data_IF_692854251412
#
_entry.id   IF_692854251412
#
_cell.length_a   1.000
_cell.length_b   1.000
_cell.length_c   1.000
_cell.angle_alpha   90.00
_cell.angle_beta   90.00
_cell.angle_gamma   90.00
#
_symmetry.space_group_name_H-M   'P 1'
#
loop_
_entity.id
_entity.type
_entity.pdbx_description
1 polymer ?
#
# COMPACT_ATOMS: atom_id res chain seq x y z
N UNK A 1 -33.61 7.24 -30.56
CA UNK A 1 -32.19 7.64 -31.08
C UNK A 1 -31.92 6.09 -31.27
N UNK A 2 -31.16 5.94 -32.69
CA UNK A 2 -30.61 5.22 -33.10
C UNK A 2 -29.28 3.73 -32.21
N UNK A 3 -29.47 2.23 -32.06
CA UNK A 3 -28.90 1.91 -31.24
C UNK A 3 -27.17 2.13 -31.29
N UNK A 4 -27.08 2.32 -32.51
CA UNK A 4 -25.50 2.88 -32.61
C UNK A 4 -25.30 4.18 -31.90
N UNK A 5 -26.23 5.35 -31.85
CA UNK A 5 -25.52 5.91 -31.11
C UNK A 5 -25.64 5.75 -29.83
N UNK A 6 -26.23 5.07 -28.66
CA UNK A 6 -26.17 4.71 -27.72
C UNK A 6 -24.80 3.79 -27.60
N UNK A 7 -24.66 2.75 -28.11
CA UNK A 7 -23.16 2.21 -28.20
C UNK A 7 -21.80 2.99 -28.20
N UNK A 8 -22.16 4.12 -29.21
CA UNK A 8 -21.00 4.92 -29.14
C UNK A 8 -20.80 6.24 -27.94
N UNK A 9 -22.15 6.28 -27.37
CA UNK A 9 -21.74 7.27 -26.29
C UNK A 9 -21.20 6.47 -24.99
N UNK A 10 -22.07 5.69 -25.38
CA UNK A 10 -21.05 3.99 -24.18
C UNK A 10 -20.00 4.14 -23.93
N UNK A 11 -19.35 3.60 -25.14
CA UNK A 11 -17.79 3.56 -25.74
C UNK A 11 -17.12 5.20 -25.24
N UNK A 12 -17.69 6.25 -25.63
CA UNK A 12 -17.15 7.68 -25.09
C UNK A 12 -16.83 7.26 -23.76
N UNK A 13 -18.00 7.12 -23.07
CA UNK A 13 -17.93 7.30 -20.94
C UNK A 13 -16.88 6.21 -21.05
N UNK A 14 -16.94 4.92 -21.56
CA UNK A 14 -15.85 4.00 -20.61
C UNK A 14 -14.57 4.26 -21.06
N UNK A 15 -14.42 5.41 -22.13
CA UNK A 15 -12.71 5.62 -22.52
C UNK A 15 -12.82 7.13 -21.02
N UNK A 16 -13.90 7.66 -20.90
CA UNK A 16 -13.81 9.13 -20.14
C UNK A 16 -13.22 8.78 -18.96
N UNK A 17 -14.00 7.51 -18.22
CA UNK A 17 -13.90 6.47 -17.24
C UNK A 17 -12.63 6.28 -17.25
N UNK A 18 -11.69 6.01 -18.12
CA UNK A 18 -10.61 5.10 -18.21
C UNK A 18 -9.53 5.81 -18.29
N UNK A 19 -9.58 7.36 -18.53
CA UNK A 19 -8.39 8.42 -18.51
C UNK A 19 -8.97 8.54 -17.27
N UNK A 20 -10.02 8.91 -16.86
CA UNK A 20 -9.96 9.40 -14.80
C UNK A 20 -9.44 8.74 -14.17
N UNK A 21 -9.39 7.02 -14.15
CA UNK A 21 -8.51 6.88 -13.54
C UNK A 21 -7.17 6.46 -13.72
N UNK A 22 -6.51 6.78 -14.77
CA UNK A 22 -5.51 7.01 -15.24
C UNK A 22 -4.79 8.45 -14.40
N UNK A 23 -5.64 9.35 -14.71
CA UNK A 23 -5.45 10.71 -13.89
C UNK A 23 -4.97 10.58 -12.28
N UNK A 24 -6.48 9.79 -11.59
CA UNK A 24 -6.13 9.45 -10.20
C UNK A 24 -5.03 8.14 -9.78
N UNK A 25 -4.61 7.62 -10.40
CA UNK A 25 -3.17 6.85 -10.83
C UNK A 25 -2.19 7.59 -10.44
N UNK A 26 -2.04 8.86 -11.31
CA UNK A 26 -0.99 8.99 -11.57
C UNK A 26 -1.08 10.31 -10.38
N UNK A 27 -2.07 11.02 -9.70
CA UNK A 27 -2.17 11.55 -8.71
C UNK A 27 -1.88 10.84 -7.62
N UNK A 28 -1.88 10.10 -7.46
CA UNK A 28 -1.80 8.91 -6.76
C UNK A 28 0.26 8.90 -6.53
N UNK A 29 0.69 8.42 -7.61
CA UNK A 29 2.03 8.66 -7.52
C UNK A 29 2.98 9.44 -7.48
N UNK A 30 2.57 10.95 -7.86
CA UNK A 30 2.44 11.99 -7.60
C UNK A 30 2.43 12.68 -6.03
N UNK A 31 1.28 11.73 -4.91
CA UNK A 31 1.29 11.68 -3.92
C UNK A 31 2.39 11.10 -3.05
N UNK A 32 3.05 9.60 -3.47
CA UNK A 32 3.45 8.96 -3.28
C UNK A 32 5.02 9.21 -3.44
N UNK A 33 5.09 10.45 -4.35
CA UNK A 33 6.60 10.55 -4.91
C UNK A 33 7.04 12.00 -3.70
N UNK A 34 5.51 12.11 -3.49
CA UNK A 34 5.46 13.89 -2.67
C UNK A 34 6.12 14.02 -1.49
N UNK A 35 6.42 12.42 -0.57
CA UNK A 35 6.82 12.17 0.24
C UNK A 35 8.19 11.89 0.44
N UNK A 36 9.22 12.07 -0.34
CA UNK A 36 10.53 11.78 -0.63
C UNK A 36 10.73 13.40 -1.08
N UNK A 37 10.02 14.71 -0.91
CA UNK A 37 10.60 15.92 -0.52
C UNK A 37 11.23 16.48 0.49
N UNK A 38 12.30 15.55 0.79
CA UNK A 38 13.52 16.14 1.72
C UNK A 38 14.78 15.90 0.62
N UNK A 39 15.32 17.18 0.42
CA UNK A 39 16.61 17.52 -0.35
C UNK A 39 17.61 17.34 0.64
N UNK A 40 18.04 16.19 0.99
CA UNK A 40 19.90 16.57 1.50
C UNK A 40 20.95 15.66 0.21
N UNK A 41 21.61 16.18 -0.10
CA UNK A 41 22.95 15.93 -0.21
C UNK A 41 23.92 14.96 0.67
N UNK A 42 23.80 13.73 -0.35
CA UNK A 42 25.48 13.45 0.06
C UNK A 42 25.83 11.76 -0.42
N UNK A 43 26.42 11.75 -0.93
CA UNK A 43 27.15 10.43 -1.61
C UNK A 43 26.95 9.07 -0.89
N UNK A 44 26.42 8.04 -1.45
CA UNK A 44 26.74 6.62 -1.40
C UNK A 44 25.71 6.22 -2.54
N UNK A 45 26.80 4.70 -3.36
CA UNK A 45 25.70 4.18 -4.37
C UNK A 45 25.60 2.90 -4.04
N UNK A 46 24.57 1.91 -3.32
CA UNK A 46 24.17 0.60 -3.15
C UNK A 46 23.09 0.90 -2.35
N UNK A 47 22.20 0.14 -2.27
CA UNK A 47 21.65 -0.87 -3.48
C UNK A 47 20.18 -0.93 -3.88
N UNK A 48 19.99 -1.22 -5.07
CA UNK A 48 18.43 -1.18 -5.48
C UNK A 48 17.53 -2.34 -4.82
N UNK A 49 16.46 -1.83 -4.79
CA UNK A 49 15.27 -2.14 -3.74
C UNK A 49 15.26 -3.33 -4.48
N UNK A 50 15.36 -4.55 -4.43
CA UNK A 50 14.74 -6.02 -5.01
C UNK A 50 13.24 -5.82 -4.42
N UNK A 51 12.25 -5.43 -5.41
CA UNK A 51 10.67 -5.97 -5.06
C UNK A 51 10.53 -6.21 -3.72
N UNK A 52 10.47 -5.35 -2.99
CA UNK A 52 9.75 -5.78 -1.33
C UNK A 52 8.87 -5.34 -1.20
N UNK A 53 7.57 -6.62 -0.98
CA UNK A 53 6.44 -6.14 -0.65
C UNK A 53 5.96 -4.73 -0.13
N UNK A 54 5.47 -4.14 -0.20
CA UNK A 54 5.37 -2.85 0.20
C UNK A 54 5.29 -2.40 1.63
N UNK A 55 6.27 -2.48 2.40
CA UNK A 55 6.49 -2.17 3.97
C UNK A 55 4.95 -0.98 4.12
N UNK A 56 5.30 0.01 3.39
CA UNK A 56 4.13 0.66 3.91
C UNK A 56 2.59 0.22 3.65
N UNK A 57 2.22 -0.45 3.12
CA UNK A 57 0.95 -1.72 3.60
C UNK A 57 0.83 -2.19 4.46
N UNK A 58 1.92 -3.04 4.68
CA UNK A 58 1.92 -3.86 6.42
C UNK A 58 1.90 -2.60 7.17
N UNK A 59 2.41 -1.42 6.96
CA UNK A 59 2.75 -0.61 8.47
C UNK A 59 1.19 0.24 8.29
N UNK A 60 1.10 0.01 7.51
CA UNK A 60 -0.36 0.47 6.98
C UNK A 60 -1.65 -0.24 8.39
N UNK A 61 -1.52 -1.73 7.71
CA UNK A 61 -2.48 -2.12 8.39
C UNK A 61 -2.32 -2.63 9.65
N UNK A 62 -0.98 -2.88 10.77
CA UNK A 62 -0.42 -2.56 11.56
C UNK A 62 -0.81 -1.58 12.90
N UNK A 63 -0.86 -0.60 12.27
CA UNK A 63 -1.21 0.37 12.32
C UNK A 63 -2.70 1.03 12.44
N UNK A 64 -3.15 0.54 11.80
CA UNK A 64 -4.58 1.14 11.66
C UNK A 64 -5.50 0.22 12.76
N UNK A 65 -4.92 -1.22 12.25
CA UNK A 65 -5.22 -2.40 14.19
C UNK A 65 -4.60 -1.94 15.14
N UNK A 66 -3.57 -1.34 15.61
CA UNK A 66 -2.91 -1.04 16.67
C UNK A 66 -3.87 0.34 17.55
N UNK A 67 -4.32 1.26 16.21
CA UNK A 67 -5.02 2.35 16.55
C UNK A 67 -6.76 1.94 16.67
N UNK A 68 -7.12 0.49 16.58
CA UNK A 68 -8.63 0.20 16.70
C UNK A 68 -8.50 -0.42 18.10
N UNK A 69 -7.30 -0.63 18.99
CA UNK A 69 -6.82 -0.98 20.16
C UNK A 69 -6.11 -2.28 20.24
N UNK A 70 -5.84 -3.25 19.39
CA UNK A 70 -5.58 -3.92 18.70
C UNK A 70 -4.09 -4.17 19.34
N UNK A 71 -2.91 -3.11 20.16
CA UNK A 71 -2.03 -2.93 19.44
C UNK A 71 -0.89 -4.36 20.24
N UNK A 72 -1.99 -4.83 21.11
CA UNK A 72 -0.77 -6.11 21.87
C UNK A 72 -1.41 -7.31 21.22
N UNK A 73 -2.20 -7.46 20.30
CA UNK A 73 -2.11 -8.52 19.25
C UNK A 73 -1.39 -8.11 18.03
N UNK A 74 -1.06 -7.14 17.89
CA UNK A 74 -0.19 -6.60 16.48
C UNK A 74 1.32 -6.62 17.44
N UNK A 75 1.30 -6.77 18.46
CA UNK A 75 3.11 -6.45 19.37
C UNK A 75 3.14 -7.74 19.27
N UNK A 76 2.41 -8.91 20.03
CA UNK A 76 2.53 -10.21 20.18
C UNK A 76 3.15 -10.93 18.63
N UNK A 77 2.10 -11.08 17.30
CA UNK A 77 2.17 -11.11 16.25
C UNK A 77 3.55 -11.11 16.01
N UNK A 78 4.12 -10.17 16.24
CA UNK A 78 5.60 -9.54 15.56
C UNK A 78 6.48 -10.19 16.32
N UNK A 79 6.80 -10.68 17.83
CA UNK A 79 7.22 -10.81 18.72
C UNK A 79 7.01 -12.42 18.22
N UNK A 80 6.12 -13.15 17.75
CA UNK A 80 5.88 -14.65 17.30
C UNK A 80 6.90 -14.77 15.89
N UNK A 81 7.21 -13.73 15.37
CA UNK A 81 8.21 -13.73 14.36
C UNK A 81 9.67 -13.05 14.96
N UNK A 82 9.42 -13.10 16.26
CA UNK A 82 11.01 -12.75 16.48
C UNK A 82 11.79 -11.35 16.48
N UNK A 83 10.19 -10.46 15.94
CA UNK A 83 10.18 -8.73 16.10
C UNK A 83 9.79 -8.14 16.60
N UNK A 84 10.45 -7.13 17.31
CA UNK A 84 9.76 -5.68 18.59
C UNK A 84 8.87 -5.21 17.33
N UNK A 85 8.96 -4.77 16.08
CA UNK A 85 8.55 -3.93 15.06
C UNK A 85 8.75 -4.63 13.90
N UNK A 86 7.99 -4.10 13.12
CA UNK A 86 7.96 -4.39 11.40
C UNK A 86 9.38 -3.91 10.83
N UNK A 87 10.04 -2.48 11.57
CA UNK A 87 11.54 -2.29 11.21
C UNK A 87 12.42 -3.08 11.50
N UNK A 88 12.05 -4.14 12.69
CA UNK A 88 13.26 -5.41 12.90
C UNK A 88 12.53 -6.44 12.53
N UNK A 89 11.43 -6.74 11.84
CA UNK A 89 10.84 -7.85 11.11
C UNK A 89 11.72 -8.18 9.65
N UNK A 90 12.07 -9.60 9.22
CA UNK A 90 12.15 -9.58 8.07
C UNK A 90 11.29 -9.96 6.60
N UNK A 91 11.72 -8.87 5.77
CA UNK A 91 10.92 -9.19 4.66
C UNK A 91 10.28 -10.03 4.03
N UNK A 92 10.60 -11.42 4.67
CA UNK A 92 10.32 -12.40 4.29
C UNK A 92 9.14 -13.30 4.99
N UNK A 93 8.98 -12.35 6.24
CA UNK A 93 7.47 -12.80 7.16
C UNK A 93 6.81 -11.64 6.97
N UNK A 94 7.04 -10.60 6.36
CA UNK A 94 5.92 -9.57 6.07
C UNK A 94 4.27 -9.93 5.48
N UNK A 95 4.48 -10.70 4.22
CA UNK A 95 3.54 -11.24 3.76
C UNK A 95 2.80 -11.88 4.83
N UNK A 96 3.45 -12.92 5.78
CA UNK A 96 2.63 -13.82 6.60
C UNK A 96 1.82 -12.80 7.45
N UNK A 97 2.80 -11.69 8.25
CA UNK A 97 2.54 -10.87 9.45
C UNK A 97 1.36 -9.93 8.80
N UNK A 98 1.43 -9.69 7.58
CA UNK A 98 0.00 -8.70 6.71
C UNK A 98 -1.41 -10.03 6.81
N UNK A 99 -1.43 -11.32 6.43
CA UNK A 99 -1.87 -11.66 6.34
C UNK A 99 -2.88 -11.58 7.97
N UNK A 100 -1.93 -12.34 8.60
CA UNK A 100 -2.30 -12.43 9.88
C UNK A 100 -3.18 -10.92 11.13
N UNK A 101 -2.56 -10.34 10.14
CA UNK A 101 -2.71 -8.52 11.22
C UNK A 101 -3.96 -8.28 10.43
N UNK A 102 -4.60 -8.76 9.43
CA UNK A 102 -5.62 -8.71 8.54
C UNK A 102 -6.73 -9.07 9.26
N UNK A 103 -6.48 -10.46 9.76
CA UNK A 103 -7.89 -11.07 10.71
C UNK A 103 -7.83 -10.71 12.20
N UNK A 104 -7.07 -9.43 12.55
CA UNK A 104 -6.79 -9.29 14.13
C UNK A 104 -8.29 -8.20 14.09
N UNK A 105 -9.15 -8.73 14.92
CA UNK A 105 -10.78 -7.85 15.30
C UNK A 105 -11.69 -8.58 14.36
N UNK A 106 -11.24 -9.49 13.37
CA UNK A 106 -12.29 -10.30 13.06
C UNK A 106 -13.05 -11.62 13.50
N UNK A 107 -13.68 -11.31 14.07
CA UNK A 107 -14.40 -12.47 14.92
C UNK A 107 -15.72 -12.31 14.56
#
# INVERSE_FOLDING_TARGET
MSKMKQLNELITEMEGTAKYYLRLVDEFKKLLSSEEKTETTSEEPKQEPQKVLKLEDVRAVLATKAKDGYKNEVRTLLNKYGAESLSALAAEHYATVLEEAGGIGHD
#
